data_IF_910538393224
#
_entry.id   IF_910538393224
#
_cell.length_a   1.000
_cell.length_b   1.000
_cell.length_c   1.000
_cell.angle_alpha   90.00
_cell.angle_beta   90.00
_cell.angle_gamma   90.00
#
_symmetry.space_group_name_H-M   'P 1'
#
loop_
_entity.id
_entity.type
_entity.pdbx_description
1 polymer ?
#
# COMPACT_ATOMS: atom_id res chain seq x y z
N UNK A 1 15.61 -8.07 9.27
CA UNK A 1 15.40 -9.82 8.70
C UNK A 1 14.57 -10.49 8.19
N UNK A 2 13.60 -10.12 9.33
CA UNK A 2 11.89 -11.16 8.30
C UNK A 2 11.55 -10.40 7.43
N UNK A 3 11.48 -9.62 7.29
CA UNK A 3 10.80 -9.19 6.13
C UNK A 3 11.64 -9.18 5.04
N UNK A 4 12.61 -9.38 4.71
CA UNK A 4 14.01 -9.44 3.73
C UNK A 4 13.72 -11.05 3.15
N UNK A 5 13.81 -11.81 4.46
CA UNK A 5 13.46 -13.14 4.46
C UNK A 5 12.51 -13.90 3.67
N UNK A 6 11.13 -12.98 4.43
CA UNK A 6 9.65 -13.07 3.50
C UNK A 6 9.64 -12.70 2.08
N UNK A 7 10.55 -11.63 1.90
CA UNK A 7 10.29 -10.86 0.34
C UNK A 7 11.43 -11.99 -0.43
N UNK A 8 12.52 -12.86 0.33
CA UNK A 8 12.75 -13.94 -0.58
C UNK A 8 12.07 -15.50 -0.66
N UNK A 9 11.77 -16.04 0.54
CA UNK A 9 10.81 -16.72 0.49
C UNK A 9 9.33 -16.64 -0.65
N UNK A 10 8.84 -15.48 -0.52
CA UNK A 10 7.59 -15.48 -1.51
C UNK A 10 8.25 -15.42 -2.98
N UNK A 11 9.36 -14.55 -3.32
CA UNK A 11 9.55 -14.59 -4.58
C UNK A 11 10.12 -15.77 -4.96
N UNK A 12 10.58 -16.62 -4.48
CA UNK A 12 11.16 -18.02 -4.86
C UNK A 12 10.02 -18.76 -4.56
N UNK A 13 9.00 -18.94 -4.44
CA UNK A 13 7.70 -18.98 -4.30
C UNK A 13 6.87 -19.10 -5.88
N UNK A 14 6.78 -17.58 -5.50
CA UNK A 14 6.72 -17.18 -7.11
C UNK A 14 6.45 -17.20 -8.52
N UNK A 15 8.48 -17.67 -8.28
CA UNK A 15 9.10 -18.07 -9.41
C UNK A 15 8.91 -19.62 -9.67
N UNK A 16 8.71 -19.85 -8.40
CA UNK A 16 8.76 -21.91 -8.65
C UNK A 16 7.43 -21.80 -9.70
N UNK A 17 6.39 -21.40 -8.71
CA UNK A 17 4.84 -21.51 -9.53
C UNK A 17 4.63 -20.88 -10.82
N UNK A 18 6.27 -20.12 -11.45
CA UNK A 18 5.75 -19.63 -12.51
C UNK A 18 6.52 -20.38 -13.64
N UNK A 19 7.67 -21.20 -13.10
CA UNK A 19 8.57 -22.11 -13.62
C UNK A 19 7.27 -23.15 -13.92
N UNK A 20 7.15 -24.12 -12.94
CA UNK A 20 5.88 -25.06 -13.08
C UNK A 20 4.75 -25.10 -13.84
N UNK A 21 4.81 -23.19 -14.64
CA UNK A 21 3.18 -22.76 -14.93
C UNK A 21 1.90 -23.16 -14.13
N UNK A 22 2.13 -23.03 -13.26
CA UNK A 22 0.62 -22.62 -12.27
C UNK A 22 0.10 -21.69 -11.96
N UNK A 23 0.47 -20.58 -12.94
CA UNK A 23 -0.34 -19.80 -13.54
C UNK A 23 -1.96 -19.71 -13.88
N UNK A 24 -2.36 -20.76 -14.21
CA UNK A 24 -3.71 -21.51 -14.41
C UNK A 24 -4.71 -21.80 -13.20
N UNK A 25 -3.85 -21.26 -12.00
CA UNK A 25 -4.77 -21.35 -10.38
C UNK A 25 -5.23 -20.00 -10.43
N UNK A 26 -4.95 -18.61 -11.39
CA UNK A 26 -5.70 -17.36 -11.28
C UNK A 26 -7.24 -17.96 -12.24
N UNK A 27 -7.22 -18.86 -12.80
CA UNK A 27 -8.42 -19.48 -13.49
C UNK A 27 -9.59 -20.20 -12.67
N UNK A 28 -9.47 -20.44 -11.59
CA UNK A 28 -10.44 -20.97 -10.54
C UNK A 28 -10.33 -20.05 -10.11
N UNK A 29 -10.20 -18.55 -9.27
CA UNK A 29 -10.80 -17.08 -8.64
C UNK A 29 -11.52 -16.78 -9.95
N UNK A 30 -13.07 -16.61 -9.51
CA UNK A 30 -13.62 -15.88 -10.12
C UNK A 30 -14.11 -14.45 -9.82
N UNK A 31 -14.21 -13.69 -10.83
CA UNK A 31 -14.25 -12.48 -10.95
C UNK A 31 -15.09 -11.45 -9.98
N UNK A 32 -16.19 -12.16 -9.46
CA UNK A 32 -16.80 -11.55 -8.26
C UNK A 32 -15.99 -12.00 -6.66
N UNK A 33 -15.49 -12.85 -6.50
CA UNK A 33 -14.08 -12.98 -5.76
C UNK A 33 -12.99 -12.37 -5.24
N UNK A 34 -12.58 -12.08 -6.71
CA UNK A 34 -11.40 -10.89 -6.32
C UNK A 34 -12.24 -9.53 -6.12
N UNK A 35 -13.10 -9.46 -6.81
CA UNK A 35 -13.86 -7.97 -6.79
C UNK A 35 -14.32 -7.71 -5.51
N UNK A 36 -15.01 -9.05 -4.64
CA UNK A 36 -15.33 -9.11 -2.93
C UNK A 36 -13.93 -8.74 -2.39
N UNK A 37 -12.50 -9.35 -2.68
CA UNK A 37 -11.78 -9.71 -1.55
C UNK A 37 -10.78 -8.80 -1.96
N UNK A 38 -10.94 -7.11 -3.10
CA UNK A 38 -10.38 -5.88 -3.45
C UNK A 38 -11.82 -5.47 -2.72
N UNK A 39 -12.26 -5.53 -2.49
CA UNK A 39 -13.83 -4.12 -1.97
C UNK A 39 -12.94 -4.50 -0.19
N UNK A 40 -13.10 -5.49 0.29
CA UNK A 40 -12.78 -5.90 1.40
C UNK A 40 -11.53 -5.10 1.85
N UNK A 41 -10.19 -5.49 1.38
CA UNK A 41 -9.24 -5.22 1.62
C UNK A 41 -9.44 -3.36 1.95
N UNK A 42 -10.00 -2.90 0.86
CA UNK A 42 -9.90 -1.62 0.48
C UNK A 42 -10.82 -1.09 1.97
N UNK A 43 -11.72 -1.18 2.13
CA UNK A 43 -12.65 -0.99 3.02
C UNK A 43 -11.56 -1.10 4.74
N UNK A 44 -10.92 -2.64 4.77
CA UNK A 44 -9.96 -3.00 6.18
C UNK A 44 -9.03 -2.08 6.23
N UNK A 45 -8.16 -1.84 4.86
CA UNK A 45 -7.20 -0.15 4.48
C UNK A 45 -7.68 0.85 5.20
N UNK A 46 -8.82 1.21 4.90
CA UNK A 46 -9.36 2.04 4.97
C UNK A 46 -9.69 2.72 6.82
N UNK A 47 -10.39 1.65 7.03
CA UNK A 47 -10.64 1.81 8.58
C UNK A 47 -9.26 1.50 9.38
N UNK A 48 -8.37 0.70 9.65
CA UNK A 48 -6.98 0.74 9.55
C UNK A 48 -6.22 2.12 9.55
N UNK A 49 -6.22 2.87 9.15
CA UNK A 49 -5.73 4.40 8.52
C UNK A 49 -6.29 5.36 9.39
N UNK A 50 -7.46 5.26 10.24
CA UNK A 50 -8.67 5.96 10.78
C UNK A 50 -7.88 5.90 12.06
N UNK A 51 -6.98 5.08 12.81
CA UNK A 51 -6.42 5.21 14.11
C UNK A 51 -5.26 6.42 13.85
N UNK A 52 -4.88 5.63 13.23
CA UNK A 52 -3.19 6.54 12.68
C UNK A 52 -4.30 8.14 12.29
N UNK A 53 -4.82 8.41 11.64
CA UNK A 53 -5.54 9.67 11.59
C UNK A 53 -5.83 10.37 12.92
N UNK A 54 -6.72 9.59 13.47
CA UNK A 54 -6.93 9.99 14.61
C UNK A 54 -5.82 10.12 16.09
N UNK A 55 -4.72 9.64 15.68
CA UNK A 55 -3.35 9.85 16.84
C UNK A 55 -3.63 7.91 17.74
N UNK A 56 -4.63 7.71 17.60
CA UNK A 56 -4.85 6.46 19.12
C UNK A 56 -4.33 5.32 18.40
N UNK A 57 -4.14 4.07 19.03
CA UNK A 57 -3.55 2.95 19.05
C UNK A 57 -4.78 1.91 19.19
N UNK A 58 -5.54 2.26 18.34
CA UNK A 58 -6.59 1.06 18.04
C UNK A 58 -6.06 -0.27 17.58
N UNK A 59 -6.23 -1.42 18.01
CA UNK A 59 -5.62 -2.75 17.97
C UNK A 59 -7.05 -3.60 17.13
N UNK A 60 -6.55 -4.32 16.27
CA UNK A 60 -7.97 -5.38 16.24
C UNK A 60 -7.53 -6.58 14.72
N UNK A 61 -7.64 -7.80 14.97
CA UNK A 61 -7.20 -8.73 13.72
C UNK A 61 -8.46 -9.02 13.34
N UNK A 62 -9.69 -8.65 13.34
CA UNK A 62 -10.78 -8.49 12.43
C UNK A 62 -11.50 -6.59 12.43
N UNK A 63 -12.42 -6.41 11.13
CA UNK A 63 -12.50 -5.38 11.15
C UNK A 63 -13.42 -4.75 12.14
N UNK A 64 -14.58 -5.86 13.02
CA UNK A 64 -15.28 -5.75 13.78
C UNK A 64 -14.42 -4.83 14.96
N UNK A 65 -13.62 -5.79 15.44
CA UNK A 65 -12.62 -5.66 16.54
C UNK A 65 -11.90 -4.23 16.25
N UNK A 66 -11.65 -4.00 15.17
CA UNK A 66 -10.88 -3.05 15.15
C UNK A 66 -11.66 -1.43 14.93
N UNK A 67 -12.98 -1.65 15.36
CA UNK A 67 -14.05 -0.77 15.03
C UNK A 67 -14.38 -0.32 16.27
N UNK A 68 -14.41 -1.38 16.89
CA UNK A 68 -14.73 -1.45 18.55
C UNK A 68 -14.07 -0.74 19.29
N UNK A 69 -12.54 -1.00 18.83
CA UNK A 69 -11.90 -1.05 19.34
C UNK A 69 -11.48 0.63 19.07
N UNK A 70 -11.61 1.26 18.00
CA UNK A 70 -11.62 2.47 17.56
C UNK A 70 -12.81 3.23 18.21
N UNK A 71 -13.78 2.92 18.59
CA UNK A 71 -15.32 3.58 18.81
C UNK A 71 -15.02 3.65 20.12
N UNK A 72 -14.33 2.62 21.20
CA UNK A 72 -13.61 2.48 22.33
C UNK A 72 -12.79 4.35 22.50
N UNK A 73 -11.75 4.82 21.77
CA UNK A 73 -11.12 5.63 21.80
C UNK A 73 -11.01 7.05 20.67
N UNK A 74 -12.27 6.76 20.76
CA UNK A 74 -12.63 8.09 20.30
C UNK A 74 -12.78 9.69 21.46
N UNK A 75 -13.11 9.30 22.30
CA UNK A 75 -12.54 10.67 23.77
C UNK A 75 -11.23 10.45 23.90
N UNK A 76 -10.31 9.82 22.99
CA UNK A 76 -8.81 9.69 23.31
C UNK A 76 -8.11 10.14 22.21
N UNK A 77 -8.87 11.10 21.30
CA UNK A 77 -8.47 11.10 19.72
C UNK A 77 -7.44 12.50 19.75
N UNK A 78 -6.14 12.47 19.19
CA UNK A 78 -5.33 13.60 19.38
C UNK A 78 -6.11 14.51 18.35
N UNK A 79 -6.22 15.88 18.78
CA UNK A 79 -6.79 16.84 17.88
C UNK A 79 -5.88 17.29 16.87
N UNK A 80 -4.13 17.55 17.26
CA UNK A 80 -3.56 18.17 16.52
C UNK A 80 -3.34 17.41 15.26
N UNK A 81 -3.12 15.98 15.48
CA UNK A 81 -3.45 14.86 14.65
C UNK A 81 -4.43 14.88 13.76
N UNK A 82 -5.32 14.73 14.30
CA UNK A 82 -6.19 14.89 13.62
C UNK A 82 -6.81 15.93 12.45
N UNK A 83 -6.87 17.03 12.74
CA UNK A 83 -6.31 18.49 12.19
C UNK A 83 -6.01 18.50 11.04
N UNK A 84 -4.50 18.41 11.18
CA UNK A 84 -3.82 17.98 10.54
C UNK A 84 -3.95 16.28 9.05
N UNK A 85 -4.57 15.27 9.58
CA UNK A 85 -4.63 14.35 8.52
C UNK A 85 -5.97 14.57 8.01
N UNK A 86 -6.99 15.49 8.68
CA UNK A 86 -8.48 14.92 8.11
C UNK A 86 -8.05 16.63 7.61
N UNK A 87 -7.52 18.00 8.01
CA UNK A 87 -7.07 18.54 6.33
C UNK A 87 -6.88 18.38 4.95
N UNK A 88 -5.20 17.30 5.75
CA UNK A 88 -5.11 17.12 4.20
C UNK A 88 -5.41 15.82 3.53
N UNK A 89 -6.27 15.01 4.11
CA UNK A 89 -7.44 13.85 3.50
C UNK A 89 -8.35 14.90 2.58
N UNK A 90 -8.88 16.27 3.34
CA UNK A 90 -9.50 17.37 2.20
C UNK A 90 -9.27 17.64 1.38
N UNK A 91 -7.76 18.24 1.70
CA UNK A 91 -6.94 18.63 0.67
C UNK A 91 -6.87 18.01 -1.12
N UNK A 92 -6.77 16.67 -0.35
CA UNK A 92 -6.04 15.37 -1.79
C UNK A 92 -7.19 15.14 -1.84
N UNK A 93 -8.33 15.16 -1.51
CA UNK A 93 -9.94 14.79 -1.76
C UNK A 93 -10.20 15.78 -3.15
N UNK A 94 -9.43 17.27 -2.06
CA UNK A 94 -10.13 18.19 -3.54
C UNK A 94 -9.42 18.54 -4.95
N UNK A 95 -8.07 18.46 -4.94
CA UNK A 95 -6.79 18.30 -5.70
C UNK A 95 -7.25 17.22 -6.67
N UNK A 96 -7.78 15.75 -6.05
CA UNK A 96 -8.51 15.14 -6.66
C UNK A 96 -9.23 15.21 -7.84
N UNK A 97 -10.38 16.17 -7.30
CA UNK A 97 -11.75 16.21 -8.00
C UNK A 97 -11.75 17.46 -8.74
N UNK A 98 -10.68 18.74 -8.11
CA UNK A 98 -11.58 20.11 -8.97
C UNK A 98 -9.92 20.55 -8.71
N UNK A 99 -8.69 20.51 -9.06
CA UNK A 99 -8.02 20.81 -9.30
C UNK A 99 -7.39 20.67 -10.74
N UNK A 100 -7.31 20.03 -10.92
CA UNK A 100 -6.84 19.62 -13.06
C UNK A 100 -8.43 20.45 -13.62
N UNK A 101 -9.57 20.37 -13.77
CA UNK A 101 -10.27 21.55 -13.84
C UNK A 101 -10.37 22.85 -13.84
N UNK A 102 -9.86 22.87 -12.75
CA UNK A 102 -9.66 24.61 -12.50
C UNK A 102 -8.58 25.08 -13.03
N UNK A 103 -7.53 24.51 -13.16
CA UNK A 103 -5.84 24.58 -14.38
C UNK A 103 -6.42 24.88 -15.63
N UNK A 104 -7.51 23.99 -15.67
CA UNK A 104 -7.66 24.02 -17.32
C UNK A 104 -8.41 24.81 -17.83
N UNK A 105 -9.65 25.36 -16.76
CA UNK A 105 -10.28 26.77 -17.12
C UNK A 105 -9.42 28.23 -16.92
N UNK A 106 -8.34 27.72 -16.09
CA UNK A 106 -6.81 28.62 -15.81
C UNK A 106 -6.16 29.22 -17.47
N UNK A 107 -6.61 28.13 -18.62
CA UNK A 107 -5.27 28.38 -19.56
C UNK A 107 -4.43 27.33 -19.64
N UNK A 108 -3.94 26.24 -18.53
CA UNK A 108 -3.00 25.66 -18.62
C UNK A 108 -3.63 24.19 -19.17
N UNK A 109 -2.37 24.04 -19.99
CA UNK A 109 -2.28 22.72 -21.09
C UNK A 109 -2.99 21.78 -19.85
N UNK A 110 -3.88 20.70 -20.80
CA UNK A 110 -4.78 19.28 -20.27
C UNK A 110 -3.86 18.89 -19.67
N UNK A 111 -2.32 18.34 -20.36
CA UNK A 111 -1.27 17.32 -19.87
C UNK A 111 -0.58 18.13 -18.68
N UNK A 112 -0.20 19.11 -18.95
CA UNK A 112 0.12 20.07 -17.60
C UNK A 112 -0.77 19.68 -16.52
N UNK A 113 -2.12 20.32 -16.61
CA UNK A 113 -3.12 19.97 -15.51
C UNK A 113 -2.92 18.68 -14.96
N UNK A 114 -3.09 17.81 -15.77
CA UNK A 114 -3.39 16.78 -15.26
C UNK A 114 -2.03 15.77 -14.30
N UNK A 115 -0.76 16.22 -14.49
CA UNK A 115 0.86 16.29 -13.98
C UNK A 115 0.97 16.70 -12.23
N UNK A 116 0.50 18.11 -12.69
CA UNK A 116 0.32 19.54 -11.38
C UNK A 116 -0.92 18.50 -10.69
N UNK A 117 -1.82 18.06 -11.23
CA UNK A 117 -2.80 17.40 -9.95
C UNK A 117 -2.63 15.84 -9.40
N UNK A 118 -1.74 15.23 -9.81
CA UNK A 118 -0.79 13.95 -9.69
C UNK A 118 0.28 14.38 -8.43
N UNK A 119 0.69 15.97 -9.11
CA UNK A 119 2.20 15.99 -7.39
C UNK A 119 1.04 16.55 -5.94
N UNK A 120 -0.12 16.71 -6.16
CA UNK A 120 -0.85 17.13 -4.82
C UNK A 120 -0.07 16.30 -3.86
N UNK A 121 -0.27 14.74 -3.70
CA UNK A 121 0.28 14.42 -2.31
C UNK A 121 1.76 14.68 -1.94
N UNK A 122 2.69 15.12 -3.43
CA UNK A 122 4.04 15.53 -2.57
C UNK A 122 3.70 17.19 -2.10
N UNK A 123 3.20 17.55 -2.67
CA UNK A 123 3.17 19.01 -1.62
C UNK A 123 2.65 18.81 -0.60
N UNK A 124 0.87 18.15 -0.51
CA UNK A 124 0.49 18.01 1.48
C UNK A 124 1.27 17.59 2.10
N UNK A 125 2.86 16.35 1.57
CA UNK A 125 3.43 16.53 2.29
C UNK A 125 4.80 17.31 2.43
N UNK A 126 5.04 18.00 1.61
CA UNK A 126 5.53 19.30 2.13
C UNK A 126 5.44 20.15 2.98
N UNK A 127 3.92 20.72 2.69
CA UNK A 127 3.39 21.59 3.80
C UNK A 127 3.07 20.73 5.41
N UNK A 128 2.65 19.55 4.76
CA UNK A 128 2.48 19.08 6.63
C UNK A 128 3.57 19.05 7.21
N UNK A 129 4.84 18.39 6.39
CA UNK A 129 6.10 18.83 7.63
C UNK A 129 6.38 19.95 7.69
N UNK A 130 6.12 21.10 6.68
CA UNK A 130 6.97 22.30 7.21
C UNK A 130 6.19 22.70 8.48
N UNK A 131 4.78 22.71 8.47
CA UNK A 131 3.80 22.64 9.30
C UNK A 131 4.48 22.35 10.66
N UNK A 132 4.54 21.05 10.64
CA UNK A 132 4.48 20.36 11.89
C UNK A 132 6.43 20.79 12.63
N UNK A 133 7.30 20.96 11.43
CA UNK A 133 8.35 21.51 12.31
C UNK A 133 8.52 23.27 12.12
N UNK A 134 7.44 24.35 11.85
CA UNK A 134 7.49 25.47 11.95
C UNK A 134 6.85 25.89 13.32
N UNK A 135 5.69 24.88 13.47
CA UNK A 135 4.94 24.88 14.93
C UNK A 135 5.44 24.04 16.14
N UNK A 136 6.56 23.50 15.77
CA UNK A 136 7.15 22.49 16.89
C UNK A 136 5.88 21.41 17.49
N UNK A 137 4.97 20.55 16.08
CA UNK A 137 3.85 20.09 16.56
C UNK A 137 4.54 18.58 17.29
N UNK A 138 5.92 17.90 17.27
CA UNK A 138 6.05 16.92 17.85
C UNK A 138 6.15 17.26 19.40
N UNK A 139 6.42 18.71 19.61
CA UNK A 139 6.11 18.57 21.13
C UNK A 139 4.70 18.60 22.16
N UNK A 140 3.75 18.95 20.89
CA UNK A 140 2.70 18.66 21.48
C UNK A 140 2.30 17.79 21.11
N UNK A 141 2.58 16.58 20.54
CA UNK A 141 2.41 14.99 20.52
C UNK A 141 2.02 14.33 19.31
N UNK A 142 2.22 15.38 18.11
CA UNK A 142 2.50 14.88 16.76
C UNK A 142 3.55 14.11 16.47
N UNK A 143 3.04 12.70 16.04
CA UNK A 143 4.06 11.88 15.76
C UNK A 143 4.98 12.04 14.67
N UNK A 144 6.10 12.16 15.08
CA UNK A 144 7.39 12.01 13.80
C UNK A 144 7.67 11.12 13.29
N UNK A 145 8.18 10.90 12.26
CA UNK A 145 9.56 9.63 11.48
C UNK A 145 10.62 9.89 12.26
N UNK A 146 10.99 10.88 13.09
CA UNK A 146 12.61 10.98 13.91
C UNK A 146 13.82 11.20 12.74
N UNK A 147 14.46 10.60 13.63
CA UNK A 147 15.86 10.06 12.69
C UNK A 147 15.74 9.37 11.34
N UNK A 148 15.84 9.64 9.89
CA UNK A 148 16.11 8.86 8.78
C UNK A 148 16.99 7.91 8.39
N UNK A 149 17.55 7.21 8.33
CA UNK A 149 18.93 7.14 7.72
C UNK A 149 19.69 7.25 6.44
N UNK A 150 20.44 7.92 6.66
CA UNK A 150 21.19 8.52 5.66
C UNK A 150 22.19 7.62 4.55
N UNK A 151 22.22 7.53 3.09
CA UNK A 151 22.24 6.84 2.16
C UNK A 151 22.05 5.89 1.78
N UNK A 152 21.92 4.83 0.70
CA UNK A 152 21.51 3.49 0.27
C UNK A 152 21.23 2.77 1.29
N UNK A 153 20.07 2.03 1.27
CA UNK A 153 19.70 1.11 2.03
C UNK A 153 21.01 0.10 1.81
N UNK A 154 21.74 -0.97 3.09
CA UNK A 154 22.27 -1.71 2.62
C UNK A 154 21.95 -2.73 2.17
N UNK A 155 23.03 -3.55 1.17
CA UNK A 155 22.47 -4.55 0.59
C UNK A 155 22.50 -5.59 1.73
N UNK A 156 21.85 -6.30 2.19
CA UNK A 156 21.38 -7.16 3.00
C UNK A 156 20.95 -8.37 2.31
N UNK A 157 21.66 -9.84 2.88
CA UNK A 157 21.10 -11.02 2.57
C UNK A 157 20.21 -11.84 3.28
N UNK A 158 19.38 -12.15 2.90
CA UNK A 158 18.13 -13.15 3.37
C UNK A 158 18.71 -13.68 4.46
N UNK A 159 18.27 -14.06 5.78
CA UNK A 159 18.49 -15.04 6.74
C UNK A 159 18.47 -16.23 6.16
N UNK A 160 19.50 -17.11 6.52
CA UNK A 160 19.82 -18.99 6.22
C UNK A 160 18.72 -19.54 7.32
N UNK A 161 18.85 -18.79 8.75
CA UNK A 161 17.61 -19.39 9.43
C UNK A 161 16.30 -20.49 9.19
N UNK A 162 16.60 -22.03 9.42
CA UNK A 162 15.33 -22.64 9.30
C UNK A 162 14.71 -22.35 9.98
N UNK A 163 14.72 -22.01 11.26
CA UNK A 163 13.54 -21.80 12.33
C UNK A 163 12.43 -20.71 11.62
N UNK A 164 13.36 -19.38 11.40
CA UNK A 164 12.81 -18.16 10.78
C UNK A 164 11.81 -18.88 9.23
N UNK A 165 12.60 -19.92 8.45
CA UNK A 165 12.35 -20.11 7.20
C UNK A 165 10.76 -20.77 7.22
N UNK A 166 10.39 -21.62 8.53
CA UNK A 166 9.60 -22.44 8.90
C UNK A 166 8.30 -21.25 9.46
N UNK A 167 8.46 -20.38 10.29
CA UNK A 167 7.98 -19.51 10.93
C UNK A 167 6.77 -18.61 9.56
N UNK A 168 8.32 -18.18 8.58
CA UNK A 168 7.41 -17.15 7.95
C UNK A 168 7.01 -18.49 6.24
N UNK A 169 6.94 -19.54 6.30
CA UNK A 169 6.49 -20.30 4.76
C UNK A 169 5.31 -20.29 4.30
N UNK A 170 4.51 -19.85 5.63
CA UNK A 170 2.88 -20.38 5.99
C UNK A 170 2.43 -18.20 5.26
N UNK A 171 2.87 -17.51 5.73
CA UNK A 171 3.18 -15.99 5.70
C UNK A 171 3.59 -16.05 3.91
N UNK A 172 4.60 -16.42 3.85
CA UNK A 172 5.05 -16.14 2.65
C UNK A 172 4.06 -16.73 1.52
N UNK A 173 3.55 -17.77 1.39
CA UNK A 173 2.89 -19.08 0.32
C UNK A 173 2.10 -17.58 0.14
N UNK A 174 0.68 -17.25 1.54
CA UNK A 174 -0.48 -15.97 1.86
C UNK A 174 -0.18 -15.27 0.33
N UNK A 175 1.05 -14.56 1.01
CA UNK A 175 1.49 -13.22 0.23
C UNK A 175 1.66 -13.74 -1.34
N UNK A 176 2.24 -14.66 -2.16
CA UNK A 176 2.75 -15.03 -2.98
C UNK A 176 0.97 -15.17 -3.71
N UNK A 177 0.19 -16.22 -3.26
CA UNK A 177 -1.31 -16.38 -3.82
C UNK A 177 -1.78 -15.16 -3.85
N UNK A 178 -1.65 -14.39 -2.60
CA UNK A 178 -3.08 -13.30 -2.65
C UNK A 178 -2.54 -11.86 -3.75
N UNK A 179 -0.92 -11.49 -3.65
CA UNK A 179 -0.04 -10.73 -4.95
C UNK A 179 -0.55 -11.28 -6.09
N UNK A 180 -0.26 -12.88 -6.55
CA UNK A 180 -0.49 -13.33 -7.73
C UNK A 180 -1.63 -13.01 -8.16
N UNK A 181 -3.11 -13.38 -7.32
CA UNK A 181 -4.46 -12.92 -7.83
C UNK A 181 -4.65 -11.79 -8.03
N UNK A 182 -4.40 -10.99 -7.34
CA UNK A 182 -4.67 -9.31 -7.15
C UNK A 182 -3.48 -8.98 -8.37
N UNK A 183 -2.49 -9.01 -8.86
CA UNK A 183 -2.03 -8.67 -10.00
C UNK A 183 -2.40 -8.87 -10.94
N UNK A 184 -3.01 -10.31 -11.49
CA UNK A 184 -3.36 -10.83 -12.47
C UNK A 184 -4.40 -10.33 -12.75
N UNK A 185 -5.59 -10.14 -11.83
CA UNK A 185 -6.91 -9.78 -11.65
C UNK A 185 -6.77 -8.00 -12.43
N UNK A 186 -5.72 -7.56 -11.77
CA UNK A 186 -6.03 -5.67 -12.38
C UNK A 186 -5.59 -5.77 -14.03
N UNK A 187 -4.28 -6.82 -13.89
CA UNK A 187 -3.30 -6.86 -15.46
C UNK A 187 -4.85 -7.22 -16.56
N UNK A 188 -5.37 -8.36 -16.33
CA UNK A 188 -6.85 -8.68 -16.86
C UNK A 188 -7.76 -7.53 -17.19
N UNK A 189 -7.78 -6.93 -16.46
CA UNK A 189 -9.09 -5.74 -16.43
C UNK A 189 -8.33 -4.57 -17.36
N UNK A 190 -6.72 -4.26 -17.47
CA UNK A 190 -6.39 -3.47 -17.99
C UNK A 190 -6.00 -3.50 -19.22
N UNK A 191 -5.68 -5.16 -19.37
CA UNK A 191 -5.77 -5.90 -21.05
C UNK A 191 -6.78 -6.03 -21.52
N UNK A 192 -7.92 -6.39 -20.75
CA UNK A 192 -9.00 -5.85 -21.73
C UNK A 192 -9.74 -4.83 -22.30
N UNK A 193 -9.26 -3.94 -21.43
CA UNK A 193 -9.04 -2.44 -22.26
C UNK A 193 -8.39 -2.07 -23.12
N UNK A 194 -7.17 -2.80 -23.27
CA UNK A 194 -6.13 -2.30 -24.72
C UNK A 194 -6.54 -3.83 -25.83
N UNK A 195 -7.71 -4.60 -25.49
CA UNK A 195 -7.81 -6.24 -26.25
C UNK A 195 -6.44 -6.87 -26.33
N UNK A 196 -5.46 -7.17 -25.01
CA UNK A 196 -4.42 -7.53 -24.83
C UNK A 196 -4.41 -8.62 -24.43
N UNK A 197 -4.10 -9.97 -24.30
CA UNK A 197 -4.02 -11.01 -22.98
C UNK A 197 -2.57 -10.90 -22.39
N UNK A 198 -2.95 -11.69 -21.14
CA UNK A 198 -1.57 -11.58 -20.12
C UNK A 198 -1.71 -13.10 -20.11
N UNK A 199 -0.13 -13.45 -19.37
CA UNK A 199 -0.11 -14.67 -19.81
C UNK A 199 0.92 -14.81 -18.03
N UNK A 200 -0.43 -15.55 -17.62
CA UNK A 200 -0.49 -15.37 -15.87
C UNK A 200 0.92 -16.56 -15.64
N UNK A 201 1.80 -17.58 -16.08
CA UNK A 201 2.91 -17.69 -15.98
C UNK A 201 4.06 -16.76 -16.01
N UNK A 202 4.00 -15.88 -16.75
CA UNK A 202 4.60 -15.02 -16.91
C UNK A 202 4.90 -13.54 -15.60
N UNK A 203 3.64 -13.76 -14.98
CA UNK A 203 3.38 -12.29 -14.36
C UNK A 203 3.72 -13.24 -12.99
N UNK A 204 3.67 -14.11 -12.71
CA UNK A 204 4.36 -15.16 -11.39
C UNK A 204 5.88 -15.33 -11.72
N UNK A 205 6.79 -15.41 -13.08
CA UNK A 205 7.77 -15.46 -13.15
C UNK A 205 8.20 -13.65 -12.56
N UNK A 206 7.42 -12.50 -13.29
CA UNK A 206 7.80 -11.43 -12.76
C UNK A 206 7.85 -10.99 -12.07
N UNK A 207 6.80 -11.26 -11.00
CA UNK A 207 6.42 -10.66 -9.61
C UNK A 207 7.65 -11.36 -8.82
N UNK A 208 8.09 -13.31 -8.80
CA UNK A 208 9.21 -13.67 -8.38
C UNK A 208 10.21 -13.34 -8.13
N UNK A 209 10.58 -12.86 -9.66
CA UNK A 209 12.10 -11.92 -9.86
C UNK A 209 12.16 -10.54 -9.24
N UNK A 210 10.62 -10.21 -9.11
CA UNK A 210 10.54 -8.28 -8.44
C UNK A 210 10.61 -8.65 -6.74
N UNK A 211 10.71 -9.83 -6.56
CA UNK A 211 10.37 -9.76 -4.72
C UNK A 211 11.51 -10.16 -4.61
N UNK A 212 12.49 -11.68 -4.99
CA UNK A 212 13.50 -11.93 -5.15
C UNK A 212 14.93 -10.66 -5.64
N UNK A 213 14.55 -9.67 -6.41
CA UNK A 213 15.37 -8.51 -6.54
C UNK A 213 15.37 -7.50 -5.34
N UNK A 214 13.74 -7.65 -4.88
CA UNK A 214 13.57 -6.48 -3.55
C UNK A 214 14.43 -7.51 -2.77
N UNK A 215 14.33 -8.27 -2.21
CA UNK A 215 15.13 -8.99 -1.34
C UNK A 215 17.04 -9.09 -0.87
N UNK A 216 17.57 -8.26 -1.69
CA UNK A 216 18.80 -8.10 -1.68
C UNK A 216 18.91 -6.14 -1.20
#
# INVERSE_FOLDING_TARGET
PAAITLAFLSGAMLLAMGLLRLGFLANFLSHPVISGFISASGILIAASQLKTLMGVKAEGHTLVDLLISLGGQVPDTHLPTFAIGASTAAFLFWVRKRLEPLLVRAGVGRRLAAVIAKTGPVFAIAVTVTLTWWFDLHTHGVRIAGAIPRGLPPLTMPSLDLVLWRELAMPALLISVVGFVESVSVGQTLAAKRRQRIEPDQELVALGASNLSASF
#
